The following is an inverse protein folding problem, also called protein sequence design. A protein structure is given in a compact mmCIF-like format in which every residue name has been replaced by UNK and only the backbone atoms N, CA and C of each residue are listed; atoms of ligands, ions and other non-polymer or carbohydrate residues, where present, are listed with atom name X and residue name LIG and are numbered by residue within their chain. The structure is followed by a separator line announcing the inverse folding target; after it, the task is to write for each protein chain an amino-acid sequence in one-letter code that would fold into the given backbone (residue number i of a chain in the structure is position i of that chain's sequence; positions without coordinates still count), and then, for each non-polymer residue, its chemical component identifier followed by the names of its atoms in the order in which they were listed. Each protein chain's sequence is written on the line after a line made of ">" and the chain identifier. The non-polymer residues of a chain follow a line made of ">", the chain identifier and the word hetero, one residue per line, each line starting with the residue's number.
data_IF_962644549401
#
_entry.id   IF_962644549401
#
_cell.length_a   1.000
_cell.length_b   1.000
_cell.length_c   1.000
_cell.angle_alpha   90.00
_cell.angle_beta   90.00
_cell.angle_gamma   90.00
#
_symmetry.space_group_name_H-M   'P 1'
#
loop_
_entity.id
_entity.type
_entity.pdbx_description
1 polymer ?
#
# COMPACT_ATOMS: atom_id res chain seq x y z
N UNK A 1 4.60 -41.80 -57.92
CA UNK A 1 3.91 -43.18 -57.25
C UNK A 1 2.89 -42.15 -56.14
N UNK A 2 1.97 -42.11 -55.95
CA UNK A 2 0.51 -41.65 -55.51
C UNK A 2 0.52 -42.39 -54.01
N UNK A 3 1.09 -41.92 -52.60
CA UNK A 3 0.84 -42.41 -51.62
C UNK A 3 -0.67 -42.43 -50.85
N UNK A 4 -1.27 -43.76 -51.04
CA UNK A 4 -2.76 -43.60 -50.72
C UNK A 4 -2.73 -43.18 -48.97
N UNK A 5 -3.63 -42.25 -48.78
CA UNK A 5 -3.77 -42.02 -46.90
C UNK A 5 -4.85 -43.03 -46.50
N UNK A 6 -4.82 -43.75 -45.98
CA UNK A 6 -5.87 -44.21 -45.02
C UNK A 6 -7.42 -43.41 -44.45
N UNK A 7 -8.29 -44.04 -45.23
CA UNK A 7 -9.38 -43.75 -44.96
C UNK A 7 -10.33 -43.65 -43.05
N UNK A 8 -9.29 -44.28 -42.48
CA UNK A 8 -9.74 -44.25 -41.35
C UNK A 8 -8.82 -43.50 -40.25
N UNK A 9 -7.40 -42.73 -40.77
CA UNK A 9 -6.75 -41.74 -40.01
C UNK A 9 -7.29 -40.50 -39.58
N UNK A 10 -8.55 -40.00 -40.50
CA UNK A 10 -9.11 -38.89 -40.44
C UNK A 10 -10.12 -38.59 -39.08
N UNK A 11 -10.05 -39.61 -38.57
CA UNK A 11 -11.22 -38.97 -37.30
C UNK A 11 -10.36 -38.91 -35.48
N UNK A 12 -8.69 -39.28 -36.13
CA UNK A 12 -8.53 -39.38 -34.59
C UNK A 12 -8.09 -37.76 -34.42
N UNK A 13 -8.97 -37.04 -34.62
CA UNK A 13 -8.85 -35.49 -33.91
C UNK A 13 -10.04 -34.81 -33.93
N UNK A 14 -11.06 -35.63 -34.26
CA UNK A 14 -12.60 -35.11 -34.27
C UNK A 14 -13.09 -34.46 -33.18
N UNK A 15 -12.56 -35.13 -32.17
CA UNK A 15 -12.37 -33.85 -30.37
C UNK A 15 -12.12 -32.94 -30.78
N UNK A 16 -12.09 -31.35 -31.37
CA UNK A 16 -12.03 -30.55 -30.90
C UNK A 16 -12.50 -30.18 -29.30
N UNK A 17 -11.21 -30.00 -28.65
CA UNK A 17 -11.63 -29.58 -27.53
C UNK A 17 -12.41 -28.12 -27.38
N UNK A 18 -13.50 -27.44 -27.03
CA UNK A 18 -14.20 -26.47 -27.15
C UNK A 18 -13.31 -25.62 -26.69
N UNK A 19 -13.11 -24.65 -26.75
CA UNK A 19 -11.93 -23.62 -26.73
C UNK A 19 -12.84 -22.67 -25.75
N UNK A 20 -12.61 -23.01 -24.42
CA UNK A 20 -13.10 -22.93 -23.43
C UNK A 20 -12.07 -21.65 -22.75
N UNK A 21 -12.75 -20.31 -23.74
CA UNK A 21 -12.52 -19.22 -23.19
C UNK A 21 -12.36 -19.12 -21.88
N UNK A 22 -11.25 -18.92 -20.76
CA UNK A 22 -11.49 -18.05 -20.07
C UNK A 22 -11.88 -16.81 -19.42
N UNK A 23 -12.93 -16.49 -19.39
CA UNK A 23 -13.40 -14.86 -19.30
C UNK A 23 -12.70 -14.82 -18.01
N UNK A 24 -11.32 -14.84 -18.00
CA UNK A 24 -10.82 -14.02 -16.87
C UNK A 24 -11.34 -12.36 -16.71
N UNK A 25 -12.30 -12.35 -15.94
CA UNK A 25 -12.92 -11.17 -15.53
C UNK A 25 -11.38 -9.96 -15.11
N UNK A 26 -11.29 -8.82 -15.76
CA UNK A 26 -10.19 -8.26 -15.78
C UNK A 26 -9.85 -7.95 -14.51
N UNK A 27 -8.77 -8.36 -13.82
CA UNK A 27 -8.54 -8.10 -12.58
C UNK A 27 -8.20 -6.70 -12.22
N UNK A 28 -8.81 -5.61 -11.49
CA UNK A 28 -8.99 -4.09 -11.09
C UNK A 28 -7.08 -4.12 -10.97
N UNK A 29 -6.49 -4.08 -11.81
CA UNK A 29 -4.97 -3.38 -11.76
C UNK A 29 -4.88 -2.76 -10.87
N UNK A 30 -4.39 -3.18 -9.35
CA UNK A 30 -3.83 -1.87 -8.23
C UNK A 30 -3.02 -1.21 -8.57
N UNK A 31 -3.08 0.06 -9.08
CA UNK A 31 -1.75 1.04 -8.99
C UNK A 31 -0.75 0.68 -8.10
N UNK A 32 -0.25 0.03 -9.09
CA UNK A 32 1.60 -0.39 -7.88
C UNK A 32 1.98 1.42 -7.74
N UNK A 33 2.08 1.42 -6.75
CA UNK A 33 2.06 3.11 -5.98
C UNK A 33 1.71 3.31 -4.46
N UNK A 34 1.89 4.34 -3.82
CA UNK A 34 1.59 4.86 -2.95
C UNK A 34 0.37 5.60 -3.16
N UNK A 35 -0.11 5.83 -4.19
CA UNK A 35 -1.70 6.96 -4.60
C UNK A 35 -1.27 8.13 -4.34
N UNK A 36 0.00 9.13 -3.91
CA UNK A 36 0.60 9.70 -3.70
C UNK A 36 1.57 10.38 -4.57
N UNK A 37 1.40 11.82 -4.62
CA UNK A 37 2.56 12.39 -5.32
C UNK A 37 4.29 12.27 -4.41
N UNK A 38 5.34 12.16 -5.35
CA UNK A 38 6.36 11.47 -4.93
C UNK A 38 7.41 12.76 -3.49
N UNK A 39 6.43 13.73 -3.61
CA UNK A 39 7.20 14.83 -2.64
C UNK A 39 5.92 14.36 -1.51
N UNK A 40 4.61 14.19 -1.93
CA UNK A 40 3.24 13.90 -0.64
C UNK A 40 4.18 12.64 0.41
N UNK A 41 4.53 11.79 -0.31
CA UNK A 41 5.05 10.87 0.69
C UNK A 41 6.68 11.49 1.29
N UNK A 42 7.39 11.61 0.74
CA UNK A 42 8.71 12.63 1.52
C UNK A 42 8.11 13.05 2.75
N UNK A 43 6.92 14.04 2.56
CA UNK A 43 6.99 15.22 3.69
C UNK A 43 5.85 14.12 4.76
N UNK A 44 5.02 13.19 4.59
CA UNK A 44 4.90 12.99 5.29
C UNK A 44 5.51 11.09 6.41
N UNK A 45 6.77 10.80 5.58
CA UNK A 45 7.57 10.31 6.30
C UNK A 45 8.37 10.86 6.71
N UNK A 46 8.63 12.36 7.03
CA UNK A 46 9.30 13.17 7.53
C UNK A 46 8.30 13.34 8.93
N UNK A 47 7.22 13.99 8.45
CA UNK A 47 6.20 13.84 9.21
C UNK A 47 5.43 13.07 10.75
N UNK A 48 6.02 11.60 10.03
CA UNK A 48 5.93 10.40 10.94
C UNK A 48 7.23 10.47 11.58
N UNK A 49 7.98 10.88 11.37
CA UNK A 49 9.66 10.52 12.05
C UNK A 49 9.45 11.68 13.36
N UNK A 50 8.66 12.87 12.69
CA UNK A 50 8.58 14.20 14.29
C UNK A 50 7.50 14.12 14.80
N UNK A 51 7.00 12.58 14.74
CA UNK A 51 5.88 12.28 15.47
C UNK A 51 4.43 12.92 15.82
N UNK A 52 4.16 13.66 14.52
CA UNK A 52 3.11 14.07 13.88
C UNK A 52 1.92 13.18 12.96
N UNK A 53 2.04 12.11 13.07
CA UNK A 53 0.65 10.87 12.88
C UNK A 53 1.08 9.77 14.04
N UNK A 54 -0.10 8.89 13.61
CA UNK A 54 -0.46 7.80 14.73
C UNK A 54 -1.60 7.24 14.54
N UNK A 55 -1.48 5.79 15.27
CA UNK A 55 -2.61 5.05 15.23
C UNK A 55 -3.24 5.42 16.37
N UNK A 56 -4.52 5.25 16.72
CA UNK A 56 -5.30 5.05 17.69
C UNK A 56 -5.52 3.51 17.66
N UNK A 57 -4.72 3.92 19.10
CA UNK A 57 -4.73 2.07 19.90
C UNK A 57 -6.34 0.89 19.83
N UNK A 58 -7.38 1.85 19.47
CA UNK A 58 -8.48 1.08 19.66
C UNK A 58 -9.45 0.67 18.39
N UNK A 59 -8.97 1.52 17.14
CA UNK A 59 -9.35 1.22 16.23
C UNK A 59 -8.30 1.30 14.85
N UNK A 60 -7.08 1.09 15.22
CA UNK A 60 -6.32 1.00 14.22
C UNK A 60 -6.49 2.64 13.25
N UNK A 61 -7.60 3.47 13.40
CA UNK A 61 -7.05 4.83 12.59
C UNK A 61 -6.23 5.74 12.66
N UNK A 62 -5.74 6.39 11.59
CA UNK A 62 -4.00 6.95 11.28
C UNK A 62 -5.24 8.64 11.90
N UNK A 63 -4.11 9.00 12.66
CA UNK A 63 -4.38 10.33 13.10
C UNK A 63 -3.20 11.08 12.73
N UNK A 64 -3.68 12.82 12.40
CA UNK A 64 -2.76 13.64 12.74
C UNK A 64 -2.36 13.97 14.17
N UNK A 65 -1.32 14.38 14.51
CA UNK A 65 -0.85 15.05 16.02
C UNK A 65 -0.42 16.62 15.96
N UNK A 66 -1.02 17.13 16.37
CA UNK A 66 -0.64 18.86 16.55
C UNK A 66 0.53 18.97 18.02
N UNK A 67 1.10 19.96 17.90
CA UNK A 67 2.20 20.25 18.57
C UNK A 67 1.59 20.59 20.04
N UNK A 68 0.26 20.73 20.37
CA UNK A 68 -0.42 20.38 21.27
C UNK A 68 -0.77 19.45 22.15
N UNK A 69 -0.25 18.50 21.82
CA UNK A 69 -0.69 16.95 22.10
C UNK A 69 -1.95 16.14 21.42
N UNK A 70 -2.82 17.45 20.80
CA UNK A 70 -4.06 17.10 20.07
C UNK A 70 -4.18 16.23 19.18
N UNK A 71 -5.10 15.88 18.66
CA UNK A 71 -4.83 14.65 17.69
C UNK A 71 -6.29 14.69 16.60
N UNK A 72 -6.19 14.75 15.60
CA UNK A 72 -7.61 14.69 14.13
C UNK A 72 -7.59 13.52 13.51
N UNK A 73 -8.43 13.36 12.86
CA UNK A 73 -8.18 12.40 11.61
C UNK A 73 -7.53 13.02 10.59
N UNK A 74 -6.79 12.18 9.87
CA UNK A 74 -6.08 12.45 9.08
C UNK A 74 -6.59 11.73 7.85
N UNK A 75 -6.26 13.06 6.52
CA UNK A 75 -6.66 12.19 4.92
C UNK A 75 -5.80 11.52 4.10
N UNK A 76 -4.70 11.42 5.02
CA UNK A 76 -3.36 10.50 4.77
C UNK A 76 -3.41 8.80 5.24
N UNK A 77 -5.11 8.17 5.69
CA UNK A 77 -5.36 7.44 5.93
C UNK A 77 -4.53 5.95 5.25
N UNK A 78 -5.22 6.44 4.09
CA UNK A 78 -4.46 5.56 2.87
C UNK A 78 -3.16 4.95 2.23
N UNK A 79 -2.59 6.22 2.90
CA UNK A 79 -0.90 6.14 2.74
C UNK A 79 -0.06 5.37 3.67
N UNK A 80 -0.92 5.83 5.25
CA UNK A 80 -0.43 5.42 5.97
C UNK A 80 -0.74 3.65 6.38
N UNK A 81 -1.91 3.55 5.75
CA UNK A 81 -2.20 2.10 5.81
C UNK A 81 -1.49 1.39 4.84
N UNK A 82 -0.89 1.82 3.83
CA UNK A 82 -0.28 1.37 2.82
C UNK A 82 1.35 1.01 3.22
N UNK A 83 1.60 1.83 3.68
CA UNK A 83 3.11 1.79 4.49
C UNK A 83 3.51 0.91 5.75
N UNK A 84 2.23 0.31 6.90
CA UNK A 84 2.10 -0.10 7.51
C UNK A 84 2.32 -1.57 6.71
N UNK A 85 1.19 -2.18 5.67
CA UNK A 85 1.09 -2.91 5.24
C UNK A 85 2.23 -3.64 4.53
N UNK A 86 3.11 -2.25 3.92
CA UNK A 86 4.51 -2.88 3.59
C UNK A 86 5.79 -2.64 4.54
N UNK A 87 5.56 -2.75 6.37
CA UNK A 87 6.27 -2.81 7.18
C UNK A 87 7.26 -1.50 6.68
N UNK A 88 7.31 -0.53 6.09
CA UNK A 88 7.49 0.84 6.39
C UNK A 88 7.26 1.06 7.76
N UNK A 89 6.37 1.21 8.30
CA UNK A 89 5.71 2.05 9.72
C UNK A 89 5.65 0.72 10.90
N UNK A 90 5.76 0.69 11.82
CA UNK A 90 5.26 -0.05 12.80
C UNK A 90 4.70 0.71 14.27
N UNK A 91 3.93 0.02 14.83
CA UNK A 91 3.35 0.73 16.15
C UNK A 91 4.32 0.63 17.41
N UNK A 92 4.39 1.84 18.02
CA UNK A 92 5.54 2.28 19.26
C UNK A 92 4.89 2.16 20.87
N UNK A 93 5.94 2.42 21.09
CA UNK A 93 5.25 3.03 22.53
C UNK A 93 3.78 3.63 22.61
N UNK A 94 3.21 3.95 23.71
CA UNK A 94 2.09 4.85 23.23
C UNK A 94 2.38 6.22 24.38
N UNK A 95 2.35 6.74 23.21
CA UNK A 95 1.99 8.51 23.78
C UNK A 95 0.58 8.99 23.79
N UNK A 96 0.22 9.13 24.94
CA UNK A 96 -0.88 9.99 25.31
C UNK A 96 -0.96 11.27 24.45
N UNK A 97 -2.28 11.31 23.35
CA UNK A 97 -2.93 12.45 22.72
C UNK A 97 -4.62 12.45 23.32
N UNK A 98 -4.82 14.20 23.05
CA UNK A 98 -6.29 14.18 22.98
C UNK A 98 -6.54 14.25 21.84
N UNK A 99 -7.84 13.34 22.12
CA UNK A 99 -8.85 13.42 20.15
C UNK A 99 -9.94 14.02 21.40
N UNK A 100 -10.06 15.58 20.70
CA UNK A 100 -11.00 16.33 21.35
C UNK A 100 -10.76 16.54 23.17
N UNK A 101 -12.01 15.94 24.15
CA UNK A 101 -11.85 15.99 24.98
C UNK A 101 -11.04 15.06 25.82
N UNK A 102 -10.44 13.45 24.99
CA UNK A 102 -10.78 12.37 25.75
C UNK A 102 -9.27 12.18 25.21
N UNK A 103 -8.72 12.07 26.45
CA UNK A 103 -7.12 11.45 25.91
C UNK A 103 -7.09 9.60 25.71
N UNK A 104 -5.96 9.38 24.58
CA UNK A 104 -6.10 8.35 23.63
C UNK A 104 -4.59 8.20 23.41
N UNK A 105 -4.27 6.88 23.47
CA UNK A 105 -2.48 6.18 23.30
C UNK A 105 -2.73 6.30 21.62
N UNK A 106 -1.46 7.01 21.44
CA UNK A 106 -1.41 7.16 19.77
C UNK A 106 0.16 6.34 19.86
N UNK A 107 0.06 5.34 18.56
CA UNK A 107 1.35 4.73 18.43
C UNK A 107 1.57 4.75 16.92
N UNK A 108 2.40 5.15 16.91
CA UNK A 108 3.42 5.33 15.23
C UNK A 108 4.89 5.40 15.47
N UNK A 109 5.90 4.77 14.25
CA UNK A 109 6.87 4.71 13.89
C UNK A 109 7.34 4.16 13.04
N UNK A 110 8.89 4.96 12.35
CA UNK A 110 9.24 4.09 11.49
C UNK A 110 10.20 2.96 11.90
N UNK A 111 9.74 1.92 10.79
CA UNK A 111 10.95 1.02 11.04
C UNK A 111 12.19 1.43 10.03
N UNK A 112 13.46 0.43 10.35
CA UNK A 112 14.52 0.79 9.90
C UNK A 112 14.53 0.29 8.39
N UNK A 113 13.45 0.34 8.06
CA UNK A 113 12.95 0.03 6.59
C UNK A 113 12.76 1.82 6.08
N UNK A 114 11.86 1.90 6.95
CA UNK A 114 10.89 3.16 6.70
C UNK A 114 11.98 4.58 6.72
N UNK A 115 12.87 4.54 7.70
CA UNK A 115 14.40 5.33 7.91
C UNK A 115 14.80 5.63 6.45
N UNK A 116 15.41 4.24 6.43
CA UNK A 116 16.22 4.13 4.67
C UNK A 116 15.42 4.98 3.64
N UNK A 117 13.97 4.72 3.86
CA UNK A 117 12.80 4.85 3.02
C UNK A 117 13.09 6.37 2.70
N UNK A 118 12.86 6.91 3.51
CA UNK A 118 12.76 8.58 4.36
C UNK A 118 13.65 9.45 3.94
N UNK A 119 15.49 8.50 4.22
CA UNK A 119 16.16 9.20 4.05
C UNK A 119 16.72 9.49 2.64
N UNK A 120 16.02 8.02 1.50
CA UNK A 120 16.58 7.94 0.14
C UNK A 120 15.52 9.06 -0.32
N UNK A 121 14.58 9.25 -0.17
CA UNK A 121 13.32 10.46 -0.33
C UNK A 121 14.05 12.07 -0.45
N UNK A 122 14.48 12.06 0.70
CA UNK A 122 15.48 13.15 1.09
C UNK A 122 16.22 14.25 -0.02
N UNK A 123 16.71 12.99 -0.38
CA UNK A 123 18.12 13.29 -1.33
C UNK A 123 17.34 13.03 -2.38
N UNK A 124 16.67 12.93 -3.11
CA UNK A 124 15.25 13.12 -4.75
C UNK A 124 15.25 14.47 -4.45
N UNK A 125 16.01 15.48 -4.25
CA UNK A 125 15.35 16.58 -4.63
C UNK A 125 14.72 16.95 -5.97
N UNK A 126 13.54 16.99 -6.38
CA UNK A 126 12.90 17.04 -7.40
C UNK A 126 13.95 18.53 -8.22
N UNK A 127 14.75 18.20 -9.31
CA UNK A 127 15.14 18.98 -10.55
C UNK A 127 13.79 20.15 -10.76
N UNK A 128 13.60 20.89 -10.13
CA UNK A 128 12.70 21.91 -11.04
C UNK A 128 13.22 22.40 -12.13
#
# INVERSE_FOLDING_TARGET
>A
MARRVDPHQGELFADQPEVVVATVDPVPVQPSGLGGSVDQLALLLNEVHDGRYGLLDATGRAVEVDGDQRCRHTEAEATLDCLLRQRYLKESDQVECRHGVIARPVTLRLTPAGERLRRRWSHLRVVR
#
